data_IF_391029532633
#
_entry.id   IF_391029532633
#
_cell.length_a   1.000
_cell.length_b   1.000
_cell.length_c   1.000
_cell.angle_alpha   90.00
_cell.angle_beta   90.00
_cell.angle_gamma   90.00
#
_symmetry.space_group_name_H-M   'P 1'
#
loop_
_entity.id
_entity.type
_entity.pdbx_description
1 polymer ?
#
# COMPACT_ATOMS: atom_id res chain seq x y z
N UNK A 1 -2.07 20.52 -1.64
CA UNK A 1 -0.57 20.84 -2.20
C UNK A 1 -0.35 19.52 -2.60
N UNK A 2 -0.38 19.62 -3.96
CA UNK A 2 0.08 17.90 -4.55
C UNK A 2 1.64 17.75 -4.40
N UNK A 3 2.20 16.61 -3.17
CA UNK A 3 3.11 16.07 -3.22
C UNK A 3 3.25 15.26 -4.41
N UNK A 4 2.80 15.03 -5.67
CA UNK A 4 3.45 14.57 -6.82
C UNK A 4 4.23 15.32 -7.51
N UNK A 5 4.02 16.82 -7.42
CA UNK A 5 4.70 17.65 -8.58
C UNK A 5 6.03 17.92 -8.04
N UNK A 6 6.32 17.55 -6.58
CA UNK A 6 7.56 17.70 -6.20
C UNK A 6 8.47 16.60 -6.18
N UNK A 7 7.92 15.65 -6.69
CA UNK A 7 9.10 14.47 -7.06
C UNK A 7 9.22 14.21 -8.69
N UNK A 8 8.57 15.18 -9.43
CA UNK A 8 8.79 14.45 -10.53
C UNK A 8 9.36 15.75 -11.32
N UNK A 9 10.12 16.66 -10.40
CA UNK A 9 11.23 17.88 -10.95
C UNK A 9 12.29 17.56 -10.30
N UNK A 10 12.51 17.08 -9.17
CA UNK A 10 13.62 16.23 -8.45
C UNK A 10 14.38 15.19 -9.06
N UNK A 11 13.38 14.37 -10.39
CA UNK A 11 13.54 13.00 -11.16
C UNK A 11 14.59 13.65 -12.20
N UNK A 12 14.32 14.63 -12.92
CA UNK A 12 14.84 15.54 -13.94
C UNK A 12 16.51 15.76 -13.33
N UNK A 13 17.08 16.61 -12.69
CA UNK A 13 18.13 16.79 -12.36
C UNK A 13 19.13 15.37 -11.77
N UNK A 14 19.02 14.18 -11.39
CA UNK A 14 19.96 13.34 -11.42
C UNK A 14 20.06 12.51 -12.69
N UNK A 15 18.81 12.79 -13.72
CA UNK A 15 18.96 12.39 -15.61
C UNK A 15 19.61 13.13 -16.06
N UNK A 16 19.91 14.43 -15.91
CA UNK A 16 20.76 15.72 -16.52
C UNK A 16 21.82 15.50 -16.42
N UNK A 17 22.64 15.10 -15.17
CA UNK A 17 23.72 14.84 -14.74
C UNK A 17 24.26 13.54 -14.89
N UNK A 18 23.69 12.20 -14.54
CA UNK A 18 24.20 11.54 -15.40
C UNK A 18 24.47 11.36 -16.70
N UNK A 19 23.57 12.19 -17.33
CA UNK A 19 23.21 11.86 -18.62
C UNK A 19 24.57 12.63 -19.29
N UNK A 20 24.95 13.61 -18.69
CA UNK A 20 25.91 14.52 -19.02
C UNK A 20 27.30 14.22 -18.22
N UNK A 21 27.53 13.34 -17.07
CA UNK A 21 28.30 12.37 -16.92
C UNK A 21 28.79 11.43 -17.94
N UNK A 22 27.98 10.41 -18.00
CA UNK A 22 27.70 9.74 -19.30
C UNK A 22 28.81 10.44 -20.90
N UNK A 23 27.90 11.08 -21.34
CA UNK A 23 28.51 12.35 -22.59
C UNK A 23 29.49 12.55 -22.65
N UNK A 24 30.38 13.38 -21.33
CA UNK A 24 31.79 13.44 -20.63
C UNK A 24 32.62 12.04 -21.10
N UNK A 25 32.13 10.90 -20.62
CA UNK A 25 32.97 10.40 -20.63
C UNK A 25 33.19 9.22 -21.71
N UNK A 26 32.21 9.11 -22.21
CA UNK A 26 31.79 8.64 -23.87
C UNK A 26 33.14 9.46 -24.52
N UNK A 27 32.48 10.81 -24.64
CA UNK A 27 33.75 12.05 -25.53
C UNK A 27 34.86 11.61 -24.93
N UNK A 28 35.48 11.88 -24.02
CA UNK A 28 36.77 11.32 -23.43
C UNK A 28 37.01 9.79 -24.04
N UNK A 29 36.82 8.56 -23.94
CA UNK A 29 36.83 7.26 -24.65
C UNK A 29 37.33 7.69 -26.11
N UNK A 30 35.90 8.02 -26.94
CA UNK A 30 36.84 8.61 -28.41
C UNK A 30 37.55 9.37 -28.46
N UNK A 31 38.06 10.43 -28.05
CA UNK A 31 39.20 11.28 -28.27
C UNK A 31 40.41 10.49 -27.80
N UNK A 32 40.12 9.42 -26.87
CA UNK A 32 41.29 8.79 -26.08
C UNK A 32 41.59 7.83 -27.38
N UNK A 33 40.75 7.11 -27.92
CA UNK A 33 41.32 6.17 -28.52
C UNK A 33 41.57 6.76 -30.36
N UNK A 34 41.58 8.05 -30.82
CA UNK A 34 41.94 8.92 -31.50
C UNK A 34 43.47 8.88 -31.42
N UNK A 35 43.67 9.21 -30.17
CA UNK A 35 45.22 9.87 -29.89
C UNK A 35 45.72 8.94 -29.14
N UNK A 36 46.65 7.74 -29.87
CA UNK A 36 47.14 6.72 -29.61
C UNK A 36 48.38 7.02 -28.72
N UNK A 37 48.74 8.36 -28.19
CA UNK A 37 50.15 8.83 -27.51
C UNK A 37 50.15 8.53 -25.96
N UNK A 38 49.01 8.21 -25.47
CA UNK A 38 49.01 8.13 -24.14
C UNK A 38 49.44 6.83 -23.15
N UNK A 39 50.66 7.27 -22.59
CA UNK A 39 51.43 6.15 -21.83
C UNK A 39 52.17 7.18 -20.46
N UNK A 40 51.40 6.49 -19.06
CA UNK A 40 51.32 6.77 -18.06
C UNK A 40 52.48 5.74 -17.27
N UNK A 41 53.60 5.84 -16.85
CA UNK A 41 54.21 4.88 -15.52
C UNK A 41 54.17 5.59 -14.42
N UNK A 42 53.06 4.75 -13.80
CA UNK A 42 52.86 4.92 -11.96
C UNK A 42 53.57 3.83 -11.60
N UNK A 43 54.47 3.74 -10.62
CA UNK A 43 54.85 2.62 -9.48
C UNK A 43 55.42 1.28 -10.48
N UNK A 44 55.94 1.96 -11.57
CA UNK A 44 56.51 1.02 -12.05
C UNK A 44 55.22 -0.17 -13.12
N UNK A 45 54.00 0.16 -13.53
CA UNK A 45 53.10 0.02 -14.49
C UNK A 45 52.90 0.76 -15.09
N UNK A 46 53.13 0.30 -16.72
CA UNK A 46 52.93 1.42 -17.70
C UNK A 46 51.51 1.26 -17.79
N UNK A 47 50.57 2.00 -17.47
CA UNK A 47 49.08 2.23 -17.47
C UNK A 47 49.16 2.47 -19.00
N UNK A 48 48.97 1.56 -20.17
CA UNK A 48 48.58 1.83 -21.47
C UNK A 48 47.22 2.44 -21.71
N UNK A 49 47.26 3.06 -22.92
CA UNK A 49 45.86 3.88 -23.13
C UNK A 49 44.44 2.76 -22.70
N UNK A 50 44.37 1.61 -23.39
CA UNK A 50 43.23 0.38 -23.12
C UNK A 50 43.11 0.16 -21.74
N UNK A 51 44.05 0.20 -20.82
CA UNK A 51 43.64 0.21 -19.46
C UNK A 51 42.59 1.44 -19.03
N UNK A 52 42.79 2.50 -19.27
CA UNK A 52 42.53 3.68 -18.91
C UNK A 52 41.11 3.89 -19.50
N UNK A 53 41.09 3.75 -20.85
CA UNK A 53 39.70 3.43 -21.76
C UNK A 53 38.72 2.49 -20.50
N UNK A 54 39.34 1.35 -20.49
CA UNK A 54 38.23 0.32 -19.74
C UNK A 54 38.10 0.90 -18.31
N UNK A 55 38.65 1.57 -17.93
CA UNK A 55 38.19 2.13 -16.62
C UNK A 55 37.14 2.99 -16.90
N UNK A 56 37.23 4.16 -17.62
CA UNK A 56 36.27 4.95 -17.75
C UNK A 56 34.77 4.75 -18.44
N UNK A 57 35.00 2.95 -19.13
CA UNK A 57 33.79 2.67 -19.31
C UNK A 57 33.59 1.87 -18.22
N UNK A 58 33.73 1.49 -17.27
CA UNK A 58 33.01 0.84 -16.04
C UNK A 58 32.87 1.79 -15.08
N UNK A 59 33.41 3.20 -15.77
CA UNK A 59 32.51 4.50 -14.39
C UNK A 59 31.33 4.50 -15.12
N UNK A 60 31.33 4.54 -16.52
CA UNK A 60 29.87 4.99 -17.11
C UNK A 60 28.87 3.66 -16.79
N UNK A 61 28.94 2.24 -16.41
CA UNK A 61 28.05 1.28 -16.06
C UNK A 61 27.92 1.52 -14.96
N UNK A 62 28.80 2.45 -13.85
CA UNK A 62 28.41 2.53 -12.67
C UNK A 62 27.24 3.76 -12.36
N UNK A 63 27.32 4.80 -13.67
CA UNK A 63 26.56 6.05 -13.56
C UNK A 63 25.43 5.65 -14.12
N UNK A 64 24.99 4.58 -14.98
CA UNK A 64 24.01 4.18 -15.53
C UNK A 64 23.23 3.11 -14.94
N UNK A 65 24.09 2.36 -13.66
CA UNK A 65 23.32 1.61 -12.83
C UNK A 65 23.10 2.24 -11.75
N UNK A 66 23.46 3.48 -11.33
CA UNK A 66 22.79 4.60 -10.39
C UNK A 66 21.73 5.17 -10.94
N UNK A 67 21.42 5.44 -12.09
CA UNK A 67 20.48 6.19 -12.46
C UNK A 67 19.16 5.11 -12.68
N UNK A 68 19.30 3.96 -13.23
CA UNK A 68 18.55 3.13 -13.20
C UNK A 68 17.64 3.09 -12.39
N UNK A 69 18.50 2.59 -10.72
CA UNK A 69 17.81 2.63 -9.47
C UNK A 69 17.05 3.28 -8.77
N UNK A 70 17.74 4.75 -9.65
CA UNK A 70 17.30 6.27 -8.71
C UNK A 70 15.93 6.60 -9.25
N UNK A 71 15.62 6.23 -10.49
CA UNK A 71 14.64 6.48 -11.49
C UNK A 71 13.62 5.79 -12.15
N UNK A 72 12.87 5.99 -12.55
CA UNK A 72 11.63 5.22 -13.23
C UNK A 72 12.07 4.72 -14.33
N UNK A 73 10.43 4.66 -15.35
CA UNK A 73 10.95 4.36 -16.46
C UNK A 73 12.12 5.44 -17.28
N UNK A 74 11.93 6.81 -17.02
CA UNK A 74 12.54 7.73 -17.94
C UNK A 74 14.09 7.68 -17.64
N UNK A 75 14.51 7.34 -16.64
CA UNK A 75 15.89 6.84 -16.69
C UNK A 75 16.34 5.64 -17.30
N UNK A 76 15.73 4.66 -17.23
CA UNK A 76 15.66 3.30 -17.85
C UNK A 76 15.63 3.69 -19.03
N UNK A 77 14.84 4.63 -19.64
CA UNK A 77 14.84 5.14 -21.37
C UNK A 77 16.33 5.48 -21.38
N UNK A 78 16.40 6.85 -20.62
CA UNK A 78 17.69 7.48 -20.75
C UNK A 78 18.73 6.78 -20.88
N UNK A 79 19.23 5.49 -20.35
CA UNK A 79 19.92 4.24 -20.13
C UNK A 79 19.90 3.55 -21.30
N UNK A 80 19.30 3.01 -22.15
CA UNK A 80 19.21 1.91 -23.18
C UNK A 80 19.51 2.91 -23.89
N UNK A 81 18.96 4.53 -24.36
CA UNK A 81 19.86 5.45 -25.49
C UNK A 81 21.31 6.03 -25.43
N UNK A 82 21.91 6.40 -23.66
CA UNK A 82 22.76 6.22 -23.96
C UNK A 82 23.80 4.82 -24.25
N UNK A 83 23.52 3.56 -23.89
CA UNK A 83 24.20 2.89 -24.21
C UNK A 83 23.94 2.21 -25.68
N UNK A 84 23.06 2.45 -26.33
CA UNK A 84 22.75 2.18 -27.61
C UNK A 84 23.83 3.30 -28.58
N UNK A 85 23.56 4.75 -28.10
CA UNK A 85 25.11 5.56 -28.60
C UNK A 85 26.37 5.06 -28.40
N UNK A 86 26.65 4.06 -27.30
CA UNK A 86 27.85 3.42 -26.89
C UNK A 86 28.33 2.71 -27.71
N UNK A 87 27.39 1.63 -28.12
CA UNK A 87 27.93 0.79 -29.30
C UNK A 87 27.78 0.99 -30.47
N UNK A 88 26.69 2.43 -31.24
CA UNK A 88 26.88 2.90 -32.66
C UNK A 88 28.45 3.46 -32.57
N UNK A 89 29.66 4.36 -31.35
CA UNK A 89 29.98 5.16 -31.39
C UNK A 89 31.29 3.88 -31.14
N UNK A 90 31.17 2.89 -30.14
CA UNK A 90 32.38 2.04 -30.34
C UNK A 90 32.35 0.71 -31.49
N UNK A 91 31.37 0.59 -31.96
CA UNK A 91 31.04 -0.67 -32.93
C UNK A 91 31.42 -0.19 -34.19
N UNK A 92 31.22 1.20 -34.47
CA UNK A 92 30.79 1.95 -35.91
C UNK A 92 32.09 2.09 -36.76
N UNK A 93 32.73 3.29 -35.59
CA UNK A 93 33.90 3.68 -35.30
C UNK A 93 35.28 3.00 -35.44
N UNK A 94 35.01 1.95 -34.73
CA UNK A 94 36.26 1.09 -34.23
C UNK A 94 36.75 -0.07 -35.06
N UNK A 95 35.78 -0.96 -34.71
CA UNK A 95 35.61 -2.34 -35.19
C UNK A 95 35.00 -2.69 -36.83
N UNK A 96 34.28 -1.59 -37.44
CA UNK A 96 33.64 -1.63 -38.68
C UNK A 96 34.76 -0.98 -39.88
N UNK A 97 35.31 0.13 -39.20
CA UNK A 97 35.65 1.21 -39.84
C UNK A 97 37.31 1.40 -39.81
N UNK A 98 38.09 0.94 -38.52
CA UNK A 98 39.16 0.52 -38.26
C UNK A 98 40.27 -0.65 -38.22
N UNK A 99 38.83 -1.66 -38.68
CA UNK A 99 39.17 -3.15 -38.85
C UNK A 99 39.63 -3.99 -37.15
N UNK A 100 39.88 -2.93 -36.33
CA UNK A 100 40.92 -3.29 -34.98
C UNK A 100 40.04 -3.83 -34.28
N UNK A 101 40.06 -5.42 -33.39
CA UNK A 101 39.52 -6.07 -32.73
C UNK A 101 39.48 -5.52 -31.52
N UNK A 102 40.21 -4.46 -31.00
CA UNK A 102 40.72 -4.00 -29.45
C UNK A 102 39.57 -3.05 -29.39
N UNK A 103 38.73 -2.93 -29.91
CA UNK A 103 37.30 -2.20 -29.63
C UNK A 103 36.30 -3.34 -29.52
N UNK A 104 36.10 -4.13 -29.58
CA UNK A 104 35.60 -5.47 -28.95
C UNK A 104 35.11 -5.53 -27.82
N UNK A 105 35.85 -5.10 -26.95
CA UNK A 105 35.17 -5.06 -25.31
C UNK A 105 34.34 -4.49 -24.99
N UNK A 106 34.51 -2.96 -25.73
CA UNK A 106 33.77 -2.07 -25.25
C UNK A 106 32.02 -2.50 -25.45
N UNK A 107 31.91 -2.85 -26.99
CA UNK A 107 30.90 -3.09 -27.29
C UNK A 107 30.00 -4.35 -26.73
N UNK A 108 31.10 -5.69 -25.62
CA UNK A 108 30.36 -6.38 -24.81
C UNK A 108 29.80 -5.71 -23.83
N UNK A 109 30.47 -4.89 -23.23
CA UNK A 109 30.07 -4.63 -21.59
C UNK A 109 28.88 -3.38 -21.88
N UNK A 110 28.20 -2.78 -23.08
CA UNK A 110 27.24 -1.96 -22.72
C UNK A 110 26.45 -2.45 -23.06
N UNK A 111 26.30 -4.29 -24.16
CA UNK A 111 25.52 -4.87 -24.27
C UNK A 111 24.87 -5.37 -22.66
N UNK A 112 26.20 -5.25 -21.92
CA UNK A 112 26.02 -6.25 -20.51
C UNK A 112 25.34 -5.07 -19.86
N UNK A 113 25.21 -3.80 -19.84
CA UNK A 113 24.63 -2.85 -19.10
C UNK A 113 23.44 -2.85 -19.56
N UNK A 114 22.68 -3.02 -20.46
CA UNK A 114 21.21 -3.23 -21.01
C UNK A 114 20.70 -4.50 -20.20
N UNK A 115 21.57 -5.50 -20.18
CA UNK A 115 20.65 -6.51 -19.35
C UNK A 115 20.49 -6.36 -18.05
N UNK A 116 21.65 -5.54 -17.35
CA UNK A 116 21.53 -5.44 -15.92
C UNK A 116 20.28 -4.16 -15.73
N UNK A 117 20.73 -3.45 -16.59
CA UNK A 117 19.39 -1.99 -16.34
C UNK A 117 17.80 -2.61 -17.03
N UNK A 118 17.86 -3.52 -17.37
CA UNK A 118 16.07 -4.23 -17.92
C UNK A 118 16.14 -5.14 -16.93
N UNK A 119 16.71 -5.53 -15.70
CA UNK A 119 16.05 -6.75 -14.54
C UNK A 119 16.11 -5.79 -13.92
N UNK A 120 17.12 -4.89 -12.81
CA UNK A 120 16.70 -3.61 -12.54
C UNK A 120 15.39 -2.99 -12.65
N UNK A 121 14.93 -2.31 -14.09
CA UNK A 121 13.58 -1.88 -14.31
C UNK A 121 12.25 -2.90 -13.88
N UNK A 122 12.54 -4.02 -13.98
CA UNK A 122 11.52 -5.54 -13.93
C UNK A 122 10.86 -5.49 -12.27
N UNK A 123 12.30 -5.41 -12.04
CA UNK A 123 12.10 -5.83 -10.14
C UNK A 123 11.59 -4.62 -9.53
N UNK A 124 12.22 -3.58 -10.45
CA UNK A 124 11.25 -2.17 -9.42
C UNK A 124 10.04 -1.66 -9.76
N UNK A 125 9.33 -2.55 -10.70
CA UNK A 125 7.87 -2.20 -11.26
C UNK A 125 7.53 -3.12 -10.29
N UNK A 126 7.82 -4.70 -10.18
CA UNK A 126 7.50 -5.10 -9.74
C UNK A 126 7.01 -5.09 -8.10
N UNK A 127 7.92 -4.26 -7.63
CA UNK A 127 8.25 -3.91 -6.02
C UNK A 127 7.10 -3.06 -5.87
N UNK A 128 7.27 -1.72 -7.00
CA UNK A 128 6.06 -0.84 -6.65
C UNK A 128 4.49 -1.08 -6.57
N UNK A 129 4.60 -2.19 -7.56
CA UNK A 129 2.66 -2.36 -8.08
C UNK A 129 2.48 -3.49 -6.85
N UNK A 130 3.77 -4.52 -6.15
CA UNK A 130 3.22 -4.79 -4.76
C UNK A 130 2.69 -4.05 -3.86
N UNK A 131 4.13 -3.31 -3.83
CA UNK A 131 3.15 -1.69 -2.16
C UNK A 131 2.21 -1.24 -2.69
N UNK A 132 1.86 -0.74 -3.73
CA UNK A 132 0.44 -0.14 -3.87
C UNK A 132 -0.57 -0.96 -3.55
N UNK A 133 -0.61 -2.30 -4.35
CA UNK A 133 -1.93 -3.58 -3.81
C UNK A 133 -2.15 -3.41 -1.96
N UNK A 134 -0.71 -3.72 -1.17
CA UNK A 134 -0.37 -3.55 -0.45
C UNK A 134 -1.01 -2.28 0.76
N UNK A 135 -0.98 -1.26 0.05
CA UNK A 135 -1.83 -0.14 0.48
C UNK A 135 -3.37 0.18 0.37
N UNK A 136 -3.39 -0.55 -0.66
CA UNK A 136 -4.56 -0.29 -1.30
C UNK A 136 -5.39 -1.52 -0.54
N UNK A 137 -5.16 -2.25 0.03
CA UNK A 137 -5.54 -3.22 0.84
C UNK A 137 -5.61 -2.88 2.23
N UNK A 138 -4.58 -2.38 2.60
CA UNK A 138 -5.07 -1.78 3.67
C UNK A 138 -5.65 -0.57 4.35
N UNK A 139 -6.03 0.03 2.92
CA UNK A 139 -7.07 1.52 3.48
C UNK A 139 -8.26 1.11 3.32
N UNK A 140 -8.52 -0.42 2.56
CA UNK A 140 -9.89 -1.13 2.73
C UNK A 140 -10.03 -1.65 4.19
N UNK A 141 -9.27 -2.16 4.60
CA UNK A 141 -9.77 -2.60 5.37
C UNK A 141 -9.64 -1.98 6.35
N UNK A 142 -9.22 -0.88 6.83
CA UNK A 142 -9.09 0.28 7.86
C UNK A 142 -10.56 1.25 7.63
N UNK A 143 -11.29 1.10 6.20
CA UNK A 143 -12.04 1.58 5.85
C UNK A 143 -13.76 0.85 6.69
N UNK A 144 -13.42 -0.70 6.25
CA UNK A 144 -14.45 -2.00 6.63
C UNK A 144 -14.32 -2.12 8.24
N UNK A 145 -13.32 -1.96 9.41
CA UNK A 145 -13.17 -1.85 10.43
C UNK A 145 -14.03 -0.53 11.11
N UNK A 146 -13.72 0.66 10.71
CA UNK A 146 -14.87 1.86 10.85
C UNK A 146 -16.50 1.76 10.57
N UNK A 147 -16.14 1.17 9.37
CA UNK A 147 -17.87 0.47 9.01
C UNK A 147 -18.34 0.00 10.37
N UNK A 148 -17.85 -1.46 10.74
CA UNK A 148 -18.26 -2.70 11.39
C UNK A 148 -18.06 -1.42 13.27
N UNK A 149 -17.47 -1.24 13.06
CA UNK A 149 -17.19 -0.17 14.68
C UNK A 149 -18.40 0.77 14.96
N UNK A 150 -18.77 1.28 13.66
CA UNK A 150 -20.22 2.04 13.43
C UNK A 150 -21.41 1.42 13.68
N UNK A 151 -21.54 0.54 13.06
CA UNK A 151 -22.48 -0.74 12.91
C UNK A 151 -23.09 -1.62 14.38
N UNK A 152 -21.25 -2.14 15.09
CA UNK A 152 -21.99 -2.09 16.81
C UNK A 152 -21.82 -1.18 16.84
N UNK A 153 -21.62 0.27 17.04
CA UNK A 153 -22.41 0.91 17.96
C UNK A 153 -23.86 1.25 18.07
N UNK A 154 -24.41 1.20 16.82
CA UNK A 154 -25.77 1.13 16.61
C UNK A 154 -26.53 0.01 17.14
N UNK A 155 -26.08 -1.23 16.82
CA UNK A 155 -26.47 -2.40 17.75
C UNK A 155 -26.67 -2.67 18.98
N UNK A 156 -25.88 -1.90 19.48
CA UNK A 156 -25.67 -1.23 20.76
C UNK A 156 -26.75 -0.73 21.37
N UNK A 157 -26.85 0.82 20.81
CA UNK A 157 -28.10 1.88 20.76
C UNK A 157 -28.91 0.78 20.81
N UNK A 158 -29.44 0.12 19.80
CA UNK A 158 -30.68 -0.20 19.96
C UNK A 158 -30.95 -1.40 20.91
N UNK A 159 -30.04 -2.29 21.53
CA UNK A 159 -30.28 -3.08 22.24
C UNK A 159 -30.38 -2.48 23.81
N UNK A 160 -29.86 -0.67 23.59
CA UNK A 160 -30.43 -0.27 25.04
C UNK A 160 -31.91 0.41 25.06
N UNK A 161 -32.29 0.44 24.01
CA UNK A 161 -33.60 1.07 23.64
C UNK A 161 -34.62 0.34 23.81
N UNK A 162 -34.07 -1.52 23.07
CA UNK A 162 -35.40 -2.39 23.13
C UNK A 162 -35.23 -2.99 24.76
N UNK A 163 -34.25 -2.38 25.25
CA UNK A 163 -34.34 -2.57 27.02
C UNK A 163 -35.09 -1.56 27.79
N UNK A 164 -34.93 -0.44 27.53
CA UNK A 164 -36.26 0.44 27.69
C UNK A 164 -37.25 0.11 27.58
N UNK A 165 -37.69 0.03 26.41
CA UNK A 165 -39.10 -0.24 25.92
C UNK A 165 -39.79 -1.29 26.27
N UNK A 166 -38.96 -2.46 27.25
CA UNK A 166 -39.29 -3.75 27.72
C UNK A 166 -40.01 -3.16 29.24
N UNK A 167 -38.71 -2.53 29.98
CA UNK A 167 -39.09 -1.71 30.89
C UNK A 167 -40.16 -0.50 31.15
N UNK A 168 -40.29 0.10 30.25
CA UNK A 168 -41.67 1.14 30.40
C UNK A 168 -43.17 -0.43 30.14
N UNK A 169 -42.60 -1.15 29.45
CA UNK A 169 -44.41 -1.61 28.56
C UNK A 169 -44.24 -2.67 30.16
N UNK A 170 -43.57 -3.31 30.66
CA UNK A 170 -43.13 -3.66 32.08
C UNK A 170 -44.30 -2.71 33.21
N UNK A 171 -43.86 -1.64 33.52
CA UNK A 171 -44.66 -0.93 34.22
C UNK A 171 -46.02 -0.35 33.99
N UNK A 172 -45.82 -0.24 32.68
CA UNK A 172 -47.63 0.36 31.99
C UNK A 172 -48.64 -1.18 32.25
N UNK A 173 -48.18 -2.18 32.26
CA UNK A 173 -49.07 -3.23 32.18
C UNK A 173 -49.42 -3.38 33.94
N UNK A 174 -48.30 -3.56 34.56
CA UNK A 174 -48.85 -3.52 35.99
C UNK A 174 -49.57 -2.29 36.39
N UNK A 175 -49.57 -0.76 35.50
CA UNK A 175 -50.05 -0.02 36.08
C UNK A 175 -51.68 -0.40 35.54
N UNK A 176 -51.99 -0.83 34.13
CA UNK A 176 -53.06 -1.68 33.62
C UNK A 176 -53.58 -2.38 34.32
N UNK A 177 -53.23 -2.62 34.93
CA UNK A 177 -53.80 -4.19 35.88
C UNK A 177 -54.05 -3.47 37.21
N UNK A 178 -53.65 -2.26 37.96
CA UNK A 178 -53.98 -1.76 38.81
C UNK A 178 -54.93 -1.28 38.77
N UNK A 179 -55.19 -0.01 37.54
CA UNK A 179 -56.37 0.64 36.88
C UNK A 179 -57.81 -0.59 36.58
N UNK A 180 -57.27 -1.68 36.46
CA UNK A 180 -58.43 -2.62 35.98
C UNK A 180 -59.13 -3.24 37.27
N UNK A 181 -58.27 -3.78 37.95
CA UNK A 181 -58.32 -4.43 39.17
C UNK A 181 -58.47 -4.16 40.66
N UNK A 182 -58.26 -3.08 41.01
CA UNK A 182 -58.25 -2.42 42.43
C UNK A 182 -58.94 -0.79 42.35
N UNK A 183 -59.47 -0.27 43.21
CA UNK A 183 -60.12 0.67 43.27
C UNK A 183 -58.97 1.96 43.82
N UNK A 184 -59.18 3.42 43.22
CA UNK A 184 -59.17 4.03 43.05
C UNK A 184 -58.62 4.98 44.49
N UNK A 185 -59.75 4.75 45.53
CA UNK A 185 -59.60 5.61 46.67
C UNK A 185 -59.21 5.20 47.41
N UNK A 186 -59.60 3.89 47.89
CA UNK A 186 -58.72 2.50 49.18
C UNK A 186 -57.71 1.99 48.22
N UNK A 187 -57.21 1.60 47.32
CA UNK A 187 -55.97 0.79 47.05
C UNK A 187 -56.32 -0.39 47.52
N UNK A 188 -57.56 -1.48 47.79
CA UNK A 188 -58.16 -3.04 47.69
C UNK A 188 -58.66 -3.11 46.47
N UNK A 189 -58.78 -4.36 46.38
CA UNK A 189 -59.53 -4.85 44.88
C UNK A 189 -60.88 -4.65 44.84
N UNK A 190 -61.02 -4.51 44.08
CA UNK A 190 -62.21 -3.60 43.11
C UNK A 190 -62.85 -5.38 42.94
N UNK A 191 -64.48 -4.57 42.56
CA UNK A 191 -65.51 -5.53 42.68
C UNK A 191 -64.92 -6.70 41.38
N UNK A 192 -64.15 -6.57 40.70
CA UNK A 192 -64.26 -7.47 39.35
C UNK A 192 -63.00 -8.44 39.31
N UNK A 193 -61.83 -7.93 40.69
CA UNK A 193 -60.88 -8.62 41.08
C UNK A 193 -61.10 -9.30 42.18
N UNK A 194 -62.07 -9.33 42.74
CA UNK A 194 -62.74 -10.16 43.94
C UNK A 194 -63.35 -11.49 43.41
N UNK A 195 -64.64 -10.62 42.44
CA UNK A 195 -65.44 -12.07 41.67
C UNK A 195 -64.16 -13.29 40.96
N UNK A 196 -63.09 -12.49 40.24
CA UNK A 196 -62.47 -13.10 39.64
C UNK A 196 -61.68 -14.50 40.38
N UNK A 197 -61.21 -14.02 41.73
CA UNK A 197 -60.53 -14.62 42.80
C UNK A 197 -61.32 -15.88 43.10
N UNK A 198 -62.46 -15.20 43.76
CA UNK A 198 -63.99 -16.32 44.20
C UNK A 198 -63.64 -17.45 43.02
N UNK A 199 -64.01 -16.84 41.70
CA UNK A 199 -64.09 -17.88 40.80
C UNK A 199 -63.06 -19.34 40.77
N UNK A 200 -61.97 -18.46 40.79
CA UNK A 200 -60.71 -19.26 41.19
C UNK A 200 -60.87 -20.08 42.25
N UNK A 201 -60.80 -19.53 43.30
CA UNK A 201 -60.64 -20.05 44.60
C UNK A 201 -61.65 -21.47 44.70
N UNK A 202 -63.26 -21.20 44.03
CA UNK A 202 -63.84 -22.04 43.75
C UNK A 202 -63.75 -22.98 43.19
N UNK A 203 -63.40 -23.29 41.81
CA UNK A 203 -62.53 -24.13 41.29
C UNK A 203 -61.05 -24.38 41.68
N UNK A 204 -60.15 -24.37 42.17
CA UNK A 204 -59.22 -25.19 43.09
C UNK A 204 -60.14 -25.74 44.25
N UNK A 205 -60.85 -25.32 44.80
CA UNK A 205 -61.66 -25.97 45.90
C UNK A 205 -62.14 -27.44 45.86
N UNK A 206 -62.93 -27.48 44.30
CA UNK A 206 -63.30 -28.50 43.83
C UNK A 206 -62.14 -29.13 43.43
N UNK A 207 -61.28 -29.34 43.09
CA UNK A 207 -59.82 -30.14 42.38
C UNK A 207 -58.71 -30.35 44.05
N UNK A 208 -58.99 -29.20 45.18
CA UNK A 208 -58.11 -29.42 46.07
C UNK A 208 -58.84 -30.08 47.37
N UNK A 209 -59.94 -30.58 47.20
CA UNK A 209 -60.66 -30.21 48.70
C UNK A 209 -60.83 -29.86 49.74
N UNK A 210 -59.83 -28.37 49.19
CA UNK A 210 -59.59 -27.42 50.66
C UNK A 210 -60.66 -26.44 50.35
N UNK A 211 -60.92 -26.48 51.44
CA UNK A 211 -62.32 -25.51 52.05
C UNK A 211 -61.50 -23.60 51.63
N UNK A 212 -62.35 -22.64 51.54
CA UNK A 212 -62.21 -21.38 51.68
C UNK A 212 -62.58 -20.83 52.62
N UNK A 213 -62.90 -19.33 53.38
CA UNK A 213 -63.49 -18.23 53.81
C UNK A 213 -63.58 -17.27 53.85
N UNK A 214 -65.15 -16.37 52.91
CA UNK A 214 -65.52 -15.32 52.67
C UNK A 214 -65.86 -14.27 54.11
N UNK A 215 -64.67 -12.99 54.01
CA UNK A 215 -64.97 -12.04 55.46
C UNK A 215 -65.80 -11.24 54.43
N UNK A 216 -66.85 -10.97 55.12
CA UNK A 216 -67.73 -9.76 54.47
C UNK A 216 -68.03 -8.39 55.68
#
# INVERSE_FOLDING_TARGET
MDKDSLGVSNEWFPIFLCSAINIALLAFVLKAYENRQFQLDVFGLAIDFYIFSGFAVQAQILVNTYLSIRTMKKGFIAVILLNALGICFSGIGGVLVAGEITALPGVVTYLSSIIISTVIYYFKKGQRDNIRRLTEQRDEITSLYREISASREKLSQQNEQLKWYNKVMKENEKKLERMAYYDALTGLPNRKMIIQKLDMLIHYSDRAEAGFALVY
#
